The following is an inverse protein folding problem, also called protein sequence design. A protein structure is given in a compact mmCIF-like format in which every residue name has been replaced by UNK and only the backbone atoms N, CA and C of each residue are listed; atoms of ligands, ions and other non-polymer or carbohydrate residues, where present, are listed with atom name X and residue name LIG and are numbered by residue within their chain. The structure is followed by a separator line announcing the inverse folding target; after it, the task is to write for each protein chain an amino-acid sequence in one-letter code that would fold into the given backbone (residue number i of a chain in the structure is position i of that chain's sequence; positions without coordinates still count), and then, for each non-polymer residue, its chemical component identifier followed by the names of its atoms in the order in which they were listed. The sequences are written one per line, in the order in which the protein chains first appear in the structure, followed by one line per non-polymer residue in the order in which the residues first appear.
data_IF_482539368620
#
_entry.id   IF_482539368620
#
_cell.length_a   1.000
_cell.length_b   1.000
_cell.length_c   1.000
_cell.angle_alpha   90.00
_cell.angle_beta   90.00
_cell.angle_gamma   90.00
#
_symmetry.space_group_name_H-M   'P 1'
#
loop_
_entity.id
_entity.type
_entity.pdbx_description
1 polymer ?
#
# COMPACT_ATOMS: atom_id res chain seq x y z
N UNK A 1 -0.15 9.95 -13.78
CA UNK A 1 -1.57 9.38 -13.73
C UNK A 1 -1.33 8.42 -12.42
N UNK A 2 -2.36 8.35 -11.70
CA UNK A 2 -2.05 7.47 -10.58
C UNK A 2 -1.84 5.96 -11.01
N UNK A 3 -2.07 4.78 -10.81
CA UNK A 3 -1.59 3.70 -11.10
C UNK A 3 -2.39 3.14 -10.81
N UNK A 4 -2.89 2.08 -11.78
CA UNK A 4 -4.19 1.26 -12.27
C UNK A 4 -3.46 -0.40 -11.19
N UNK A 5 -5.04 -1.11 -10.80
CA UNK A 5 -4.75 -2.29 -10.67
C UNK A 5 -3.94 -3.25 -11.98
N UNK A 6 -4.63 -2.82 -13.30
CA UNK A 6 -3.47 -3.09 -14.04
C UNK A 6 -2.03 -3.24 -14.36
N UNK A 7 -2.07 -2.17 -14.14
CA UNK A 7 -0.42 -1.77 -13.70
C UNK A 7 0.09 -2.72 -12.54
N UNK A 8 -0.57 -3.24 -11.72
CA UNK A 8 -0.01 -3.63 -10.44
C UNK A 8 0.12 -5.50 -11.04
N UNK A 9 -0.58 -6.00 -12.22
CA UNK A 9 -0.62 -6.84 -12.30
C UNK A 9 0.07 -7.35 -13.36
N UNK A 10 0.06 -5.82 -14.36
CA UNK A 10 1.69 -6.06 -15.56
C UNK A 10 2.74 -5.86 -14.96
N UNK A 11 3.11 -5.55 -13.54
CA UNK A 11 4.27 -4.92 -13.15
C UNK A 11 4.60 -6.08 -12.22
N UNK A 12 4.12 -7.07 -12.08
CA UNK A 12 3.95 -8.82 -11.42
C UNK A 12 3.39 -9.92 -11.77
N UNK A 13 4.03 -10.13 -12.61
CA UNK A 13 3.51 -11.52 -13.02
C UNK A 13 3.08 -12.58 -12.62
N UNK A 14 3.81 -12.83 -11.32
CA UNK A 14 3.64 -13.81 -10.63
C UNK A 14 2.48 -13.08 -9.68
N UNK A 15 1.77 -12.23 -9.78
CA UNK A 15 0.33 -11.99 -9.28
C UNK A 15 -0.94 -11.92 -9.87
N UNK A 16 -0.89 -12.89 -10.72
CA UNK A 16 -1.76 -13.22 -12.21
C UNK A 16 -3.14 -13.67 -11.81
N UNK A 17 -2.63 -14.60 -10.70
CA UNK A 17 -3.79 -15.19 -10.22
C UNK A 17 -4.71 -14.42 -9.76
N UNK A 18 -4.24 -13.11 -9.27
CA UNK A 18 -4.75 -12.20 -8.59
C UNK A 18 -6.02 -11.06 -9.42
N UNK A 19 -6.35 -11.22 -10.92
CA UNK A 19 -6.14 -10.70 -11.81
C UNK A 19 -7.72 -10.63 -12.37
N UNK A 20 -8.50 -11.20 -12.01
CA UNK A 20 -10.10 -11.05 -11.35
C UNK A 20 -10.37 -11.21 -10.30
N UNK A 21 -9.58 -11.20 -8.74
CA UNK A 21 -9.52 -11.01 -7.42
C UNK A 21 -10.30 -10.18 -6.78
N UNK A 22 -12.02 -10.46 -6.38
CA UNK A 22 -12.22 -8.90 -5.96
C UNK A 22 -11.87 -8.46 -3.92
N UNK A 23 -11.13 -9.00 -3.54
CA UNK A 23 -10.50 -9.42 -2.19
C UNK A 23 -9.17 -8.27 -2.75
N UNK A 24 -8.64 -8.53 -3.71
CA UNK A 24 -7.22 -7.82 -4.12
C UNK A 24 -7.72 -6.64 -4.84
N UNK A 25 -8.81 -6.71 -5.63
CA UNK A 25 -8.59 -4.93 -6.41
C UNK A 25 -9.30 -4.00 -5.09
N UNK A 26 -10.33 -4.70 -4.25
CA UNK A 26 -11.10 -3.79 -3.20
C UNK A 26 -9.24 -3.39 -2.17
N UNK A 27 -8.52 -3.96 -1.76
CA UNK A 27 -7.30 -3.94 -1.26
C UNK A 27 -6.61 -2.80 -2.23
N UNK A 28 -6.57 -3.21 -3.45
CA UNK A 28 -5.62 -1.54 -3.98
C UNK A 28 -6.50 -0.55 -4.17
N UNK A 29 -7.79 -0.85 -4.46
CA UNK A 29 -8.78 0.51 -4.29
C UNK A 29 -8.25 1.44 -3.22
N UNK A 30 -8.95 0.23 -2.00
CA UNK A 30 -7.80 1.16 -0.28
C UNK A 30 -7.09 1.91 -0.37
N UNK A 31 -5.86 1.37 -0.91
CA UNK A 31 -4.31 1.68 -0.61
C UNK A 31 -4.21 3.01 -1.95
N UNK A 32 -5.08 2.69 -3.06
CA UNK A 32 -4.86 3.97 -3.99
C UNK A 32 -6.11 5.15 -3.68
N UNK A 33 -6.37 5.43 -2.31
CA UNK A 33 -7.12 6.40 -2.33
C UNK A 33 -5.90 7.85 -1.51
N UNK A 34 -5.91 9.19 -2.17
CA UNK A 34 -5.42 9.91 -2.52
C UNK A 34 -4.80 10.40 -0.70
N UNK A 35 -5.82 10.40 0.55
CA UNK A 35 -5.24 10.28 1.97
C UNK A 35 -4.36 8.87 2.34
N UNK A 36 -4.58 8.26 1.65
CA UNK A 36 -3.85 6.49 2.29
C UNK A 36 -2.55 6.72 1.45
N UNK A 37 -2.08 6.90 -0.25
CA UNK A 37 -1.13 7.38 -0.21
C UNK A 37 -0.28 8.42 0.17
N UNK A 38 -0.89 9.41 0.83
CA UNK A 38 -0.28 10.60 1.88
C UNK A 38 0.20 9.80 3.13
N UNK A 39 -0.57 9.30 3.93
CA UNK A 39 -0.15 8.38 5.00
C UNK A 39 1.09 7.35 4.51
N UNK A 40 1.10 6.78 3.61
CA UNK A 40 2.48 5.76 3.24
C UNK A 40 3.54 6.20 2.88
N UNK A 41 3.40 7.35 2.65
CA UNK A 41 4.51 8.33 1.91
C UNK A 41 5.44 9.23 2.83
N UNK A 42 4.12 9.90 3.94
CA UNK A 42 4.61 10.32 5.52
C UNK A 42 5.68 9.79 6.63
N UNK A 43 4.69 7.89 6.44
CA UNK A 43 5.28 7.03 7.34
C UNK A 43 6.23 6.71 6.48
N UNK A 44 7.14 6.88 5.06
CA UNK A 44 8.11 6.06 4.26
C UNK A 44 9.84 7.30 4.97
N UNK A 45 8.78 8.70 4.93
CA UNK A 45 9.74 10.11 4.80
C UNK A 45 9.85 10.02 6.36
N UNK A 46 9.28 9.19 7.50
CA UNK A 46 9.13 8.92 9.09
C UNK A 46 10.68 8.10 9.23
N UNK A 47 10.94 7.21 8.29
CA UNK A 47 11.96 5.99 8.29
C UNK A 47 11.07 4.85 8.63
N UNK A 48 9.49 5.04 8.74
CA UNK A 48 8.66 3.74 9.21
C UNK A 48 8.37 2.93 7.84
N UNK A 49 7.83 1.95 7.72
CA UNK A 49 6.84 0.93 6.92
C UNK A 49 5.99 1.60 6.27
N UNK A 50 5.72 1.89 4.67
CA UNK A 50 4.89 2.36 4.30
C UNK A 50 3.29 1.80 4.79
N UNK A 51 3.52 0.37 4.91
CA UNK A 51 2.57 -0.35 5.41
C UNK A 51 1.77 -0.29 6.86
N UNK A 52 2.81 0.91 7.68
CA UNK A 52 2.57 0.28 8.91
C UNK A 52 1.04 1.43 9.07
N UNK A 53 0.84 2.47 8.84
CA UNK A 53 -0.29 3.57 9.31
C UNK A 53 -1.86 2.33 8.57
N UNK A 54 -1.89 1.70 7.79
CA UNK A 54 -2.97 0.82 7.02
C UNK A 54 -2.57 -0.74 7.28
N UNK A 55 -2.21 -0.89 7.72
CA UNK A 55 -1.93 -2.68 8.12
C UNK A 55 -2.95 -3.46 9.00
N UNK A 56 -3.64 -2.38 9.73
CA UNK A 56 -4.62 -2.94 10.52
C UNK A 56 -6.01 -2.95 9.67
N UNK A 57 -6.25 -1.32 8.79
CA UNK A 57 -7.51 -1.83 7.77
C UNK A 57 -6.97 -2.95 6.94
N UNK A 58 -5.93 -3.10 6.05
CA UNK A 58 -5.92 -4.20 5.53
C UNK A 58 -6.31 -5.18 6.09
N UNK A 59 -5.40 -5.68 7.37
CA UNK A 59 -6.56 -7.27 8.15
C UNK A 59 -7.61 -7.23 8.27
N UNK A 60 -7.96 -6.17 8.56
CA UNK A 60 -9.48 -6.08 8.81
C UNK A 60 -10.58 -6.55 7.31
N UNK A 61 -9.78 -5.75 6.17
CA UNK A 61 -10.79 -6.35 4.95
C UNK A 61 -11.21 -7.79 4.84
N UNK A 62 -9.21 -8.79 5.09
CA UNK A 62 -9.67 -10.22 5.19
C UNK A 62 -10.38 -10.80 6.00
N UNK A 63 -10.58 -10.23 7.27
CA UNK A 63 -11.20 -10.59 8.64
C UNK A 63 -12.64 -10.41 8.75
N UNK A 64 -13.41 -9.71 7.39
CA UNK A 64 -14.68 -9.29 7.88
C UNK A 64 -15.76 -10.54 7.52
N UNK A 65 -16.62 -10.92 8.47
CA UNK A 65 -17.08 -12.28 8.86
C UNK A 65 -18.31 -12.24 7.48
N UNK A 66 -19.04 -11.22 7.03
CA UNK A 66 -20.14 -10.89 6.29
C UNK A 66 -19.30 -10.71 5.01
N UNK A 67 -18.28 -11.04 4.75
CA UNK A 67 -17.71 -11.38 3.43
C UNK A 67 -17.12 -12.60 3.14
N UNK A 68 -17.21 -13.15 1.94
CA UNK A 68 -16.83 -14.41 1.68
C UNK A 68 -15.33 -14.21 0.43
N UNK A 69 -14.38 -14.34 1.61
CA UNK A 69 -13.02 -14.03 0.85
C UNK A 69 -12.44 -15.17 0.05
N UNK A 70 -11.63 -15.18 -1.04
CA UNK A 70 -11.07 -16.10 -1.65
C UNK A 70 -9.50 -15.93 -1.27
N UNK A 71 -8.98 -14.84 -0.79
CA UNK A 71 -7.67 -14.65 -0.32
C UNK A 71 -7.64 -14.62 1.37
N UNK A 72 -6.45 -14.81 2.12
CA UNK A 72 -6.35 -14.74 3.06
C UNK A 72 -4.87 -13.99 3.75
N UNK A 73 -4.72 -13.52 4.70
CA UNK A 73 -3.83 -13.01 5.01
C UNK A 73 -2.69 -14.10 6.32
N UNK A 74 -2.95 -15.51 6.02
CA UNK A 74 -2.57 -16.18 6.47
C UNK A 74 -1.09 -16.68 5.50
N UNK A 75 -1.39 -16.96 4.56
CA UNK A 75 -0.11 -16.85 3.34
C UNK A 75 1.00 -15.99 3.45
N UNK A 76 1.92 -16.29 2.85
CA UNK A 76 3.25 -15.17 2.69
C UNK A 76 3.05 -14.48 1.39
N UNK A 77 1.93 -14.97 0.64
CA UNK A 77 1.61 -14.91 -1.25
C UNK A 77 1.15 -13.52 -1.49
N UNK A 78 -0.51 -13.68 -0.41
CA UNK A 78 -1.13 -12.67 0.01
C UNK A 78 -0.11 -11.36 0.40
N UNK A 79 0.18 -11.39 1.51
CA UNK A 79 0.91 -10.54 2.35
C UNK A 79 2.16 -9.75 1.24
N UNK A 80 2.49 -10.28 0.46
CA UNK A 80 3.78 -10.22 -0.35
C UNK A 80 3.48 -9.23 -1.98
N UNK A 81 2.00 -9.94 -2.23
CA UNK A 81 1.27 -9.05 -3.21
C UNK A 81 1.21 -7.71 -2.46
N UNK A 82 0.47 -7.79 -1.61
CA UNK A 82 -0.11 -6.32 -0.71
C UNK A 82 0.81 -5.30 -0.67
N UNK A 83 2.54 -6.11 -0.50
CA UNK A 83 3.05 -4.97 -0.63
C UNK A 83 3.75 -4.77 -2.04
N UNK A 84 3.41 -5.61 -2.81
CA UNK A 84 4.00 -5.37 -4.37
C UNK A 84 2.32 -4.04 -5.08
N UNK A 85 1.70 -4.28 -4.31
CA UNK A 85 0.78 -3.11 -4.45
C UNK A 85 1.10 -1.51 -4.00
N UNK A 86 1.63 -1.44 -2.96
CA UNK A 86 2.00 -0.39 -2.24
C UNK A 86 3.35 0.02 -3.43
N UNK A 87 4.22 -1.00 -3.44
CA UNK A 87 5.32 -0.38 -4.64
C UNK A 87 4.69 0.30 -5.83
N UNK A 88 3.77 -0.74 -6.73
CA UNK A 88 3.29 -0.04 -7.80
C UNK A 88 2.78 1.57 -7.41
N UNK A 89 1.65 1.93 -6.44
CA UNK A 89 1.43 2.94 -6.09
C UNK A 89 1.63 4.32 -6.20
N UNK A 90 3.32 3.75 -5.27
CA UNK A 90 4.34 4.93 -5.00
C UNK A 90 4.88 5.32 -6.63
N UNK A 91 5.01 3.85 -7.25
CA UNK A 91 6.01 4.50 -7.99
C UNK A 91 5.73 5.77 -9.02
N UNK A 92 4.36 6.16 -9.22
CA UNK A 92 4.08 7.51 -10.07
C UNK A 92 4.90 8.68 -9.23
N UNK A 93 4.84 8.30 -8.02
CA UNK A 93 5.30 9.94 -7.14
C UNK A 93 6.43 9.75 -7.09
N UNK A 94 7.96 9.13 -7.90
CA UNK A 94 8.76 8.54 -7.88
C UNK A 94 9.51 8.16 -6.05
N UNK A 95 8.82 7.79 -6.01
CA UNK A 95 9.16 6.61 -4.68
C UNK A 95 9.41 5.01 -4.80
N UNK A 96 10.89 5.02 -4.63
CA UNK A 96 11.51 3.08 -4.54
C UNK A 96 11.75 2.70 -3.22
N UNK A 97 11.65 1.62 -3.64
CA UNK A 97 11.95 0.26 -2.18
C UNK A 97 13.17 0.79 -1.72
N UNK A 98 13.63 0.93 -0.31
CA UNK A 98 14.81 1.21 0.13
C UNK A 98 15.20 0.15 1.18
N UNK A 99 14.18 0.01 2.34
CA UNK A 99 14.56 -0.99 3.61
C UNK A 99 13.33 -1.91 3.88
N UNK A 100 13.12 -3.21 4.22
CA UNK A 100 12.57 -3.96 5.17
C UNK A 100 12.74 -3.17 6.53
N UNK A 101 11.57 -3.29 7.25
CA UNK A 101 11.71 -2.63 8.49
C UNK A 101 10.40 -3.44 9.45
N UNK A 102 10.49 -4.20 10.76
CA UNK A 102 9.66 -4.67 11.86
C UNK A 102 8.22 -2.89 11.58
N UNK A 103 7.60 -3.59 11.37
CA UNK A 103 6.12 -2.57 11.78
C UNK A 103 6.14 -2.24 13.39
N UNK A 104 6.19 -1.11 13.40
CA UNK A 104 5.84 -0.92 15.17
C UNK A 104 5.05 -1.53 15.99
N UNK A 105 5.56 -2.22 16.86
CA UNK A 105 4.64 -2.81 17.93
C UNK A 105 3.11 -2.39 18.71
N UNK A 106 3.19 -0.79 18.33
CA UNK A 106 1.95 -0.28 18.75
C UNK A 106 1.03 -0.16 18.11
N UNK A 107 1.04 -0.86 16.22
CA UNK A 107 0.37 -0.56 15.28
C UNK A 107 -1.19 -1.72 15.50
N UNK A 108 -0.61 -2.56 16.51
CA UNK A 108 -1.17 -3.65 16.81
C UNK A 108 -1.74 -4.97 15.47
N UNK A 109 -0.99 -4.69 14.38
CA UNK A 109 -1.51 -5.31 13.06
C UNK A 109 -0.58 -6.61 13.91
N UNK A 110 -1.58 -7.89 13.54
CA UNK A 110 -1.23 -9.36 14.35
C UNK A 110 -0.81 -10.50 12.76
N UNK A 111 -1.12 -9.89 11.51
CA UNK A 111 -0.95 -10.72 9.91
C UNK A 111 0.93 -10.04 9.52
N UNK A 112 0.99 -8.65 9.67
CA UNK A 112 2.07 -8.09 9.14
C UNK A 112 3.41 -8.15 10.01
N UNK A 113 4.19 -8.18 10.03
CA UNK A 113 5.46 -8.80 10.74
C UNK A 113 6.06 -7.34 10.67
N UNK A 114 6.84 -7.27 9.06
CA UNK A 114 7.60 -6.39 8.58
C UNK A 114 6.95 -6.01 7.17
N UNK A 115 7.29 -4.64 6.94
CA UNK A 115 7.22 -3.94 5.44
C UNK A 115 8.50 -2.72 5.00
N UNK A 116 7.95 -3.08 3.74
CA UNK A 116 9.11 -2.01 2.75
C UNK A 116 8.95 -0.62 3.38
N UNK A 117 10.14 0.38 3.76
CA UNK A 117 10.09 1.73 3.56
C UNK A 117 10.52 1.85 2.78
N UNK A 118 10.22 3.32 1.56
CA UNK A 118 10.13 3.87 0.47
C UNK A 118 11.30 4.77 1.03
N UNK A 119 11.91 5.89 -0.19
CA UNK A 119 12.56 7.27 -0.36
C UNK A 119 12.14 7.61 -1.39
N UNK A 120 11.98 8.68 -1.44
CA UNK A 120 12.09 9.82 -2.90
C UNK A 120 13.76 9.35 -3.74
N UNK A 121 13.56 9.19 -4.86
CA UNK A 121 14.66 8.91 -5.62
C UNK A 121 14.01 10.43 -6.82
N UNK A 122 15.12 11.38 -7.25
CA UNK A 122 15.17 12.14 -8.24
C UNK A 122 15.66 12.03 -9.36
N UNK A 123 16.01 10.74 -9.56
CA UNK A 123 15.66 10.75 -11.17
C UNK A 123 14.65 9.16 -11.28
N UNK A 124 13.92 8.79 -10.73
CA UNK A 124 12.80 7.99 -10.82
C UNK A 124 11.83 9.17 -11.56
N UNK A 125 11.50 8.22 -12.89
CA UNK A 125 10.17 8.56 -13.08
C UNK A 125 9.09 9.33 -12.81
N UNK A 126 8.48 9.71 -12.79
CA UNK A 126 7.18 10.69 -12.10
C UNK A 126 6.16 11.07 -12.86
N UNK A 127 5.25 10.72 -12.51
CA UNK A 127 3.60 11.11 -12.99
C UNK A 127 2.98 11.78 -12.63
N UNK A 128 3.59 11.93 -10.58
CA UNK A 128 2.28 12.23 -9.95
C UNK A 128 3.19 13.64 -8.88
N UNK A 129 2.41 14.12 -8.21
CA UNK A 129 2.97 14.64 -6.56
C UNK A 129 2.54 15.05 -6.07
N UNK A 130 2.74 14.98 -4.57
CA UNK A 130 2.19 15.45 -3.81
C UNK A 130 2.00 16.71 -3.65
N UNK A 131 0.66 17.82 -3.09
CA UNK A 131 0.64 19.01 -2.59
C UNK A 131 0.47 18.71 -1.01
N UNK A 132 0.47 19.40 -0.32
CA UNK A 132 0.38 19.38 1.00
C UNK A 132 0.00 20.95 0.80
N UNK A 133 -1.75 21.45 1.57
CA UNK A 133 -1.87 23.29 2.09
C UNK A 133 -2.38 23.08 3.14
N UNK A 134 -2.16 24.48 3.73
CA UNK A 134 -2.93 25.02 4.96
C UNK A 134 -4.03 25.38 4.47
N UNK A 135 -5.17 25.50 4.98
CA UNK A 135 -6.34 26.68 4.66
C UNK A 135 -6.89 26.73 6.11
N UNK A 136 -7.51 27.56 5.71
CA UNK A 136 -8.96 28.44 7.23
C UNK A 136 -10.04 28.03 7.08
N UNK A 137 -10.26 27.22 8.51
CA UNK A 137 -11.31 26.79 8.84
C UNK A 137 -12.44 27.75 8.72
N UNK A 138 -13.65 27.97 7.51
CA UNK A 138 -14.28 28.71 7.96
C UNK A 138 -15.39 27.99 8.63
N UNK A 139 -16.21 28.67 9.01
CA UNK A 139 -17.20 28.33 10.23
C UNK A 139 -18.26 28.86 10.28
#
# INVERSE_FOLDING_TARGET
MLATYNDFITQNPNCRKFENDDDMQNVFAFLSQDFIIVQMIDASEAGKPALAPVAVNVEHFFADPNKSHDNSLDDNFTKQAVGLMIKTILEPFGYTVWKQKDLPKSINATKFQSASTYRFDVLAPRSMKIVKRVEEIIS
#
